data_IF_797809456182
#
_entry.id   IF_797809456182
#
_cell.length_a   1.000
_cell.length_b   1.000
_cell.length_c   1.000
_cell.angle_alpha   90.00
_cell.angle_beta   90.00
_cell.angle_gamma   90.00
#
_symmetry.space_group_name_H-M   'P 1'
#
loop_
_entity.id
_entity.type
_entity.pdbx_description
1 polymer ?
#
# COMPACT_ATOMS: atom_id res chain seq x y z
N UNK A 1 20.14 18.71 9.08
CA UNK A 1 21.41 17.78 8.50
C UNK A 1 21.12 17.10 6.98
N UNK A 2 21.74 17.90 6.64
CA UNK A 2 21.78 17.19 4.84
C UNK A 2 22.20 15.81 4.92
N UNK A 3 20.74 14.91 4.73
CA UNK A 3 21.03 13.31 4.58
C UNK A 3 21.53 13.07 3.04
N UNK A 4 22.29 12.36 3.33
CA UNK A 4 22.88 11.56 1.95
C UNK A 4 21.75 11.08 0.80
N UNK A 5 21.38 12.18 0.27
CA UNK A 5 20.88 11.43 -0.71
C UNK A 5 21.45 11.00 -2.16
N UNK A 6 20.82 10.26 -3.00
CA UNK A 6 21.60 9.68 -4.25
C UNK A 6 20.68 9.42 -4.83
N UNK A 7 21.54 9.79 -6.80
CA UNK A 7 20.51 10.22 -7.89
C UNK A 7 20.46 8.55 -8.56
N UNK A 8 19.10 7.96 -8.52
CA UNK A 8 18.76 6.41 -8.93
C UNK A 8 17.83 6.91 -9.73
N UNK A 9 18.24 6.17 -11.11
CA UNK A 9 16.96 6.01 -12.36
C UNK A 9 15.97 5.24 -11.99
N UNK A 10 14.80 5.86 -12.43
CA UNK A 10 13.25 5.45 -11.87
C UNK A 10 12.82 4.18 -12.47
N UNK A 11 12.83 2.89 -11.70
CA UNK A 11 12.78 1.47 -11.73
C UNK A 11 11.81 1.40 -13.29
N UNK A 12 10.68 1.96 -12.93
CA UNK A 12 9.76 1.74 -13.68
C UNK A 12 9.93 2.45 -15.31
N UNK A 13 11.00 3.12 -15.62
CA UNK A 13 10.91 4.10 -16.94
C UNK A 13 12.19 3.67 -17.55
N UNK A 14 12.67 2.47 -17.11
CA UNK A 14 13.21 1.35 -18.37
C UNK A 14 12.68 1.05 -19.53
N UNK A 15 11.76 1.26 -19.68
CA UNK A 15 10.55 0.94 -20.66
C UNK A 15 10.60 1.59 -22.08
N UNK A 16 11.82 0.87 -22.79
CA UNK A 16 11.81 1.53 -24.71
C UNK A 16 11.46 3.16 -25.06
N UNK A 17 12.67 3.51 -25.10
CA UNK A 17 12.68 5.08 -25.92
C UNK A 17 12.16 6.35 -25.12
N UNK A 18 11.98 5.97 -23.71
CA UNK A 18 12.08 8.01 -22.73
C UNK A 18 13.61 7.89 -22.30
N UNK A 19 13.88 9.19 -22.24
CA UNK A 19 15.16 9.61 -21.41
C UNK A 19 15.00 9.08 -19.98
N UNK A 20 16.02 9.01 -19.40
CA UNK A 20 15.98 8.26 -17.76
C UNK A 20 15.46 9.21 -17.00
N UNK A 21 14.52 9.26 -15.88
CA UNK A 21 13.88 9.77 -15.13
C UNK A 21 14.58 9.89 -13.99
N UNK A 22 15.61 10.54 -13.41
CA UNK A 22 16.34 10.65 -12.15
C UNK A 22 15.61 11.07 -11.16
N UNK A 23 15.77 10.34 -9.73
CA UNK A 23 15.26 10.74 -8.66
C UNK A 23 16.08 10.81 -7.79
N UNK A 24 16.36 11.78 -7.06
CA UNK A 24 17.53 11.85 -5.62
C UNK A 24 16.49 11.32 -4.71
N UNK A 25 16.85 10.59 -4.13
CA UNK A 25 16.33 9.68 -2.97
C UNK A 25 17.36 9.33 -2.27
N UNK A 26 17.13 9.35 -0.60
CA UNK A 26 17.71 9.51 0.52
C UNK A 26 18.31 7.79 0.30
N UNK A 27 19.33 7.58 1.24
CA UNK A 27 20.05 6.67 1.32
C UNK A 27 19.19 5.17 1.47
N UNK A 28 18.60 5.61 2.15
CA UNK A 28 17.66 4.07 3.27
C UNK A 28 16.73 3.98 1.95
N UNK A 29 16.59 4.87 1.01
CA UNK A 29 15.47 4.34 -0.31
C UNK A 29 16.35 3.56 -0.83
N UNK A 30 17.60 2.94 -0.81
CA UNK A 30 18.63 2.50 -1.62
C UNK A 30 19.55 1.51 -1.41
N UNK A 31 19.31 1.41 0.52
CA UNK A 31 20.14 0.76 1.04
C UNK A 31 19.42 -0.38 1.84
N UNK A 32 19.37 -1.75 1.89
CA UNK A 32 18.98 -2.99 2.56
C UNK A 32 18.95 -2.91 3.73
N UNK A 33 17.99 -3.07 4.49
CA UNK A 33 16.83 -3.46 4.16
C UNK A 33 15.23 -2.81 4.36
N UNK A 34 15.26 -1.58 4.14
CA UNK A 34 13.89 -0.68 4.59
C UNK A 34 13.03 -0.18 2.92
N UNK A 35 13.79 -0.46 1.74
CA UNK A 35 13.07 0.03 0.45
C UNK A 35 12.43 -0.59 0.31
N UNK A 36 10.97 -0.29 -0.03
CA UNK A 36 9.73 -1.11 -0.47
C UNK A 36 10.18 -1.76 -1.92
N UNK A 37 11.16 -2.09 -2.50
CA UNK A 37 11.50 -2.87 -3.37
C UNK A 37 12.14 -4.32 -2.72
N UNK A 38 12.97 -4.05 -1.57
CA UNK A 38 13.56 -5.24 -0.94
C UNK A 38 12.20 -5.98 -0.41
N UNK A 39 11.03 -6.20 -0.43
CA UNK A 39 10.30 -6.90 0.19
C UNK A 39 10.47 -7.31 1.47
N UNK A 40 10.16 -6.19 2.37
CA UNK A 40 10.11 -6.04 3.62
C UNK A 40 8.31 -5.17 3.27
N UNK A 41 7.73 -6.46 3.30
CA UNK A 41 6.39 -6.48 3.08
C UNK A 41 5.44 -6.34 4.60
N UNK A 42 4.77 -5.94 4.61
CA UNK A 42 3.74 -6.02 5.84
C UNK A 42 4.14 -7.33 6.00
N UNK A 43 4.08 -7.20 7.68
CA UNK A 43 4.47 -8.27 8.68
C UNK A 43 3.58 -9.30 8.49
N UNK A 44 4.06 -10.52 8.48
CA UNK A 44 2.81 -11.76 8.12
C UNK A 44 1.50 -12.06 8.81
N UNK A 45 2.29 -11.43 9.98
CA UNK A 45 0.62 -11.32 11.06
C UNK A 45 0.15 -10.09 10.88
N UNK A 46 0.18 -9.28 10.33
CA UNK A 46 -0.29 -7.96 9.58
C UNK A 46 -0.79 -8.01 8.16
N UNK A 47 -0.30 -8.98 7.66
CA UNK A 47 -0.77 -9.12 6.11
C UNK A 47 -2.10 -10.09 6.00
N UNK A 48 -2.15 -11.21 7.14
CA UNK A 48 -2.80 -11.61 7.56
C UNK A 48 -4.26 -11.32 8.02
N UNK A 49 -4.41 -9.75 8.87
CA UNK A 49 -5.11 -9.47 8.93
C UNK A 49 -6.14 -8.80 8.11
N UNK A 50 -5.51 -7.97 7.22
CA UNK A 50 -6.24 -7.64 5.74
C UNK A 50 -6.90 -8.89 5.41
N UNK A 51 -6.60 -10.25 4.95
CA UNK A 51 -7.60 -10.93 4.83
C UNK A 51 -8.02 -11.07 3.34
N UNK A 52 -8.36 -12.32 3.11
CA UNK A 52 -9.22 -12.37 1.57
C UNK A 52 -10.48 -12.87 2.46
N UNK A 53 -10.33 -12.84 4.01
CA UNK A 53 -12.04 -13.09 4.57
C UNK A 53 -12.33 -11.86 5.65
N UNK A 54 -13.53 -11.85 5.89
CA UNK A 54 -14.04 -11.27 6.62
C UNK A 54 -14.43 -11.86 7.77
N UNK A 55 -14.34 -13.08 7.76
CA UNK A 55 -14.54 -14.16 9.43
C UNK A 55 -13.05 -14.70 9.43
N UNK A 56 -12.40 -14.85 10.60
CA UNK A 56 -11.44 -15.68 10.23
C UNK A 56 -11.61 -17.50 10.58
N UNK A 57 -10.65 -18.02 9.98
CA UNK A 57 -11.16 -19.56 10.19
C UNK A 57 -10.67 -20.19 11.90
N UNK A 58 -10.62 -21.22 12.13
CA UNK A 58 -10.24 -21.81 13.36
C UNK A 58 -8.80 -21.66 14.21
N UNK A 59 -7.81 -21.37 13.33
CA UNK A 59 -6.57 -20.59 14.05
C UNK A 59 -6.57 -19.01 13.55
N UNK A 60 -7.86 -18.37 13.57
CA UNK A 60 -7.50 -16.52 13.47
C UNK A 60 -7.43 -16.35 11.69
N UNK A 61 -7.07 -16.82 11.13
CA UNK A 61 -6.51 -16.77 9.99
C UNK A 61 -7.75 -16.21 8.91
N UNK A 62 -7.38 -14.61 8.33
CA UNK A 62 -8.37 -14.36 7.45
C UNK A 62 -8.08 -14.29 6.25
N UNK A 63 -6.70 -14.74 5.29
CA UNK A 63 -6.35 -14.75 4.43
C UNK A 63 -6.27 -16.49 3.66
N UNK A 64 -7.91 -16.66 3.74
CA UNK A 64 -7.83 -18.07 2.84
C UNK A 64 -7.99 -18.33 1.70
N UNK A 65 -7.38 -17.11 0.82
CA UNK A 65 -7.56 -17.07 -0.71
C UNK A 65 -9.00 -17.68 -1.60
N UNK A 66 -8.74 -18.16 -2.56
CA UNK A 66 -10.30 -18.85 -3.07
C UNK A 66 -10.38 -20.26 -2.49
N UNK A 67 -10.45 -20.68 -1.19
CA UNK A 67 -11.37 -21.18 0.01
C UNK A 67 -11.68 -20.46 0.92
N UNK A 68 -12.28 -18.83 0.82
CA UNK A 68 -13.08 -17.92 1.11
C UNK A 68 -14.00 -18.06 0.60
N UNK A 69 -15.36 -18.83 1.22
CA UNK A 69 -16.62 -18.09 0.69
C UNK A 69 -17.04 -16.99 -0.05
N UNK A 70 -17.54 -16.79 -1.66
CA UNK A 70 -17.73 -15.53 -1.98
C UNK A 70 -18.32 -14.51 -1.32
N UNK A 71 -19.69 -14.79 -0.47
CA UNK A 71 -20.20 -14.15 0.01
C UNK A 71 -19.29 -13.77 1.98
N UNK A 72 -17.97 -14.19 2.13
CA UNK A 72 -17.26 -13.82 2.97
C UNK A 72 -16.09 -12.84 2.87
N UNK A 73 -15.45 -12.74 1.14
CA UNK A 73 -14.60 -12.44 0.90
C UNK A 73 -14.59 -10.68 0.62
N UNK A 74 -13.16 -10.39 0.73
CA UNK A 74 -13.03 -8.82 0.89
C UNK A 74 -12.66 -8.38 -0.32
N UNK A 75 -12.31 -6.87 -0.32
CA UNK A 75 -11.83 -6.22 -1.55
C UNK A 75 -11.13 -5.46 -1.01
N UNK A 76 -9.35 -5.48 -1.32
CA UNK A 76 -8.68 -4.62 -1.56
C UNK A 76 -8.36 -3.53 -2.19
N UNK A 77 -8.61 -2.06 -1.47
CA UNK A 77 -8.41 -0.70 -2.07
C UNK A 77 -7.03 -0.08 -1.71
N UNK A 78 -6.41 -0.07 -3.07
CA UNK A 78 -5.01 0.81 -2.44
C UNK A 78 -5.08 1.38 -3.20
N UNK A 79 -4.71 3.41 -2.38
CA UNK A 79 -4.77 4.54 -2.63
C UNK A 79 -3.79 5.14 -2.47
N UNK A 80 -2.82 5.64 -3.56
CA UNK A 80 -1.70 6.62 -3.47
C UNK A 80 -2.15 7.90 -3.67
N UNK A 81 -2.17 8.59 -2.44
CA UNK A 81 -2.23 9.89 -1.78
C UNK A 81 -1.05 10.89 -1.39
N UNK A 82 -0.84 11.50 -2.67
CA UNK A 82 0.01 12.64 -2.74
C UNK A 82 -0.44 14.10 -2.91
N UNK A 83 -0.52 14.79 -1.55
CA UNK A 83 -1.37 15.94 -1.07
C UNK A 83 -2.33 16.04 -1.73
N UNK A 84 -3.46 14.95 -1.33
CA UNK A 84 -4.48 15.12 -1.90
C UNK A 84 -5.49 15.24 -0.69
N UNK A 85 -5.85 16.57 0.12
CA UNK A 85 -6.86 16.66 0.99
C UNK A 85 -8.02 16.29 0.89
N UNK A 86 -8.67 15.67 -0.42
CA UNK A 86 -9.71 15.03 -0.56
C UNK A 86 -9.93 13.26 -0.54
N UNK A 87 -8.71 12.75 -0.16
CA UNK A 87 -8.56 11.92 0.14
C UNK A 87 -9.30 11.00 1.62
N UNK A 88 -9.22 11.82 2.29
CA UNK A 88 -10.43 11.27 3.60
C UNK A 88 -12.09 11.21 2.84
N UNK A 89 -12.33 12.15 1.97
CA UNK A 89 -13.33 12.20 1.91
C UNK A 89 -13.89 10.80 0.77
N UNK A 90 -12.58 10.58 -0.20
CA UNK A 90 -12.62 9.18 -1.06
C UNK A 90 -12.65 8.50 -0.20
N UNK A 91 -12.32 8.03 0.69
CA UNK A 91 -12.06 6.47 1.71
C UNK A 91 -13.56 6.71 2.41
N UNK A 92 -14.13 8.49 2.85
CA UNK A 92 -15.71 8.09 4.03
C UNK A 92 -16.91 7.66 2.41
N UNK A 93 -16.35 8.15 0.92
CA UNK A 93 -17.29 7.79 0.41
C UNK A 93 -17.45 6.39 -0.16
N UNK A 94 -16.16 5.71 0.05
CA UNK A 94 -16.05 4.17 -0.39
C UNK A 94 -16.86 3.26 0.71
N UNK A 95 -16.89 3.83 1.91
CA UNK A 95 -17.51 3.40 2.81
C UNK A 95 -18.85 3.29 2.92
N UNK A 96 -19.36 4.56 3.00
CA UNK A 96 -21.01 5.00 2.77
C UNK A 96 -21.58 4.48 1.50
N UNK A 97 -21.05 4.17 0.40
CA UNK A 97 -21.72 3.73 -0.60
C UNK A 97 -21.60 2.45 -0.97
N UNK A 98 -20.52 1.86 0.28
CA UNK A 98 -20.79 0.10 -0.37
C UNK A 98 -22.02 -0.41 0.27
N UNK A 99 -22.46 -1.43 -0.16
CA UNK A 99 -23.40 -2.62 -0.31
C UNK A 99 -23.30 -3.35 1.43
N UNK A 100 -21.33 -3.98 1.43
CA UNK A 100 -20.93 -4.45 2.63
C UNK A 100 -20.17 -4.06 2.96
N UNK A 101 -19.92 -2.30 3.30
CA UNK A 101 -18.62 -2.04 4.04
C UNK A 101 -17.49 -2.37 4.37
N UNK A 102 -17.80 -3.73 5.41
CA UNK A 102 -17.47 -4.56 5.84
C UNK A 102 -16.48 -5.21 5.53
N UNK A 103 -16.33 -5.02 4.18
CA UNK A 103 -15.96 -6.15 3.11
C UNK A 103 -14.67 -5.73 2.69
N UNK A 104 -14.89 -4.25 2.90
CA UNK A 104 -13.48 -3.26 2.26
C UNK A 104 -12.10 -3.06 3.50
N UNK A 105 -11.27 -3.59 2.65
CA UNK A 105 -9.93 -2.87 3.17
C UNK A 105 -9.53 -1.93 2.72
N UNK A 106 -8.94 -0.88 3.40
CA UNK A 106 -8.77 0.61 2.54
C UNK A 106 -6.77 0.53 3.23
N UNK A 107 -5.98 0.24 2.02
CA UNK A 107 -4.64 0.84 2.16
C UNK A 107 -4.22 2.13 1.89
N UNK A 108 -3.76 3.66 2.70
CA UNK A 108 -3.74 4.84 2.13
C UNK A 108 -2.43 4.83 2.26
N UNK A 109 -1.83 5.54 1.11
CA UNK A 109 -0.04 5.74 1.00
C UNK A 109 -0.19 6.95 1.61
N UNK A 110 -0.13 7.77 2.09
CA UNK A 110 -0.40 9.42 2.06
C UNK A 110 0.78 9.94 2.55
N UNK A 111 1.62 11.34 2.39
CA UNK A 111 1.98 12.07 2.38
C UNK A 111 1.74 12.82 3.90
N UNK A 112 1.85 12.47 4.91
CA UNK A 112 2.15 12.88 6.18
C UNK A 112 3.47 14.08 6.37
N UNK A 113 2.67 15.24 6.22
CA UNK A 113 3.90 16.37 6.61
C UNK A 113 3.10 16.83 7.79
N UNK A 114 4.04 17.49 8.76
CA UNK A 114 4.72 18.63 8.66
C UNK A 114 5.76 18.56 8.46
N UNK A 115 6.06 19.85 6.77
CA UNK A 115 7.65 19.70 6.26
C UNK A 115 7.82 21.16 6.46
N UNK A 116 8.31 21.74 7.23
CA UNK A 116 9.18 22.63 7.28
C UNK A 116 10.60 22.57 5.84
#
# INVERSE_FOLDING_TARGET
>A
EDGDFEDVVHPGHRAKNHTDVIMAVPKMWIDDPLSIHQNKLMTRELAMKIGSCTVPDASGNFARGDSCPLDERTIYVAIASYRDYQCRDTVTSIFERAKHPDRIRVGVIDQITDGE
#
